data_IF_997984179791
#
_entry.id   IF_997984179791
#
_cell.length_a   1.000
_cell.length_b   1.000
_cell.length_c   1.000
_cell.angle_alpha   90.00
_cell.angle_beta   90.00
_cell.angle_gamma   90.00
#
_symmetry.space_group_name_H-M   'P 1'
#
loop_
_entity.id
_entity.type
_entity.pdbx_description
1 polymer ?
2 non-polymer ?
3 water ?
#
# COMPACT_ATOMS: atom_id res chain seq x y z
N UNK A 26 -28.77 -9.87 -2.60
CA UNK A 26 -27.71 -10.89 -2.31
C UNK A 26 -26.88 -11.09 -3.57
N UNK A 27 -26.20 -12.24 -3.67
CA UNK A 27 -25.36 -12.56 -4.86
C UNK A 27 -26.27 -12.81 -6.07
N UNK A 28 -25.82 -12.42 -7.26
CA UNK A 28 -26.61 -12.65 -8.50
C UNK A 28 -25.64 -13.08 -9.61
N UNK A 29 -26.17 -13.56 -10.75
CA UNK A 29 -25.30 -14.02 -11.82
C UNK A 29 -26.11 -14.15 -13.10
N UNK A 30 -25.39 -14.43 -14.20
CA UNK A 30 -25.91 -14.76 -15.52
C UNK A 30 -26.47 -13.55 -16.27
N UNK A 31 -27.08 -12.60 -15.56
CA UNK A 31 -27.64 -11.42 -16.21
C UNK A 31 -27.62 -10.25 -15.23
N UNK A 32 -27.57 -9.04 -15.78
CA UNK A 32 -27.59 -7.83 -14.98
C UNK A 32 -28.31 -6.75 -15.78
N UNK A 33 -28.66 -5.65 -15.10
CA UNK A 33 -29.40 -4.56 -15.73
C UNK A 33 -28.89 -3.23 -15.19
N UNK A 34 -28.64 -2.30 -16.10
CA UNK A 34 -28.23 -0.94 -15.76
C UNK A 34 -29.31 0.04 -16.20
N UNK A 35 -29.36 1.19 -15.51
CA UNK A 35 -30.39 2.17 -15.82
C UNK A 35 -30.12 2.88 -17.13
N UNK A 36 -28.87 3.27 -17.38
CA UNK A 36 -28.49 3.97 -18.60
C UNK A 36 -27.76 3.10 -19.59
N UNK A 37 -26.88 2.20 -19.12
CA UNK A 37 -26.23 1.25 -20.01
C UNK A 37 -26.87 -0.13 -19.87
N UNK A 38 -26.10 -1.18 -20.14
CA UNK A 38 -26.59 -2.55 -19.99
C UNK A 38 -25.39 -3.48 -19.88
N UNK A 39 -25.41 -4.35 -18.87
CA UNK A 39 -24.28 -5.22 -18.57
C UNK A 39 -24.79 -6.65 -18.35
N UNK A 40 -24.00 -7.61 -18.81
CA UNK A 40 -24.26 -9.03 -18.58
C UNK A 40 -23.09 -9.62 -17.80
N UNK A 41 -23.37 -10.10 -16.59
CA UNK A 41 -22.32 -10.62 -15.73
C UNK A 41 -21.79 -11.93 -16.32
N UNK A 42 -20.46 -12.06 -16.36
CA UNK A 42 -19.80 -13.22 -16.95
C UNK A 42 -19.16 -14.13 -15.91
N UNK A 43 -18.37 -13.57 -15.00
CA UNK A 43 -17.67 -14.36 -14.00
C UNK A 43 -17.42 -13.50 -12.77
N UNK A 44 -17.35 -14.15 -11.61
CA UNK A 44 -17.08 -13.46 -10.36
C UNK A 44 -15.62 -13.05 -10.28
N UNK A 45 -15.36 -11.92 -9.64
CA UNK A 45 -14.02 -11.35 -9.56
C UNK A 45 -13.42 -11.41 -8.16
N UNK A 46 -14.20 -11.11 -7.13
CA UNK A 46 -13.68 -11.16 -5.78
C UNK A 46 -14.77 -10.84 -4.77
N UNK A 47 -14.48 -11.19 -3.52
CA UNK A 47 -15.40 -10.95 -2.41
C UNK A 47 -14.57 -10.51 -1.20
N UNK A 48 -14.87 -9.33 -0.68
CA UNK A 48 -14.19 -8.79 0.48
C UNK A 48 -15.03 -8.88 1.74
N UNK A 49 -14.67 -8.06 2.73
CA UNK A 49 -15.44 -8.00 3.96
C UNK A 49 -16.86 -7.51 3.68
N UNK A 50 -16.99 -6.50 2.84
CA UNK A 50 -18.30 -6.01 2.41
C UNK A 50 -18.15 -5.38 1.04
N UNK A 51 -19.03 -5.75 0.11
CA UNK A 51 -18.93 -5.29 -1.25
C UNK A 51 -18.34 -6.33 -2.18
N UNK A 52 -19.13 -6.79 -3.14
CA UNK A 52 -18.72 -7.82 -4.08
C UNK A 52 -18.44 -7.21 -5.44
N UNK A 53 -17.35 -7.65 -6.06
CA UNK A 53 -16.97 -7.22 -7.40
C UNK A 53 -17.12 -8.41 -8.34
N UNK A 54 -17.63 -8.14 -9.54
CA UNK A 54 -17.94 -9.18 -10.51
C UNK A 54 -17.64 -8.66 -11.91
N UNK A 55 -17.00 -9.49 -12.72
CA UNK A 55 -16.66 -9.12 -14.09
C UNK A 55 -17.86 -9.32 -15.01
N UNK A 56 -18.16 -8.30 -15.82
CA UNK A 56 -19.32 -8.33 -16.71
C UNK A 56 -18.93 -7.72 -18.05
N UNK A 57 -19.81 -7.89 -19.03
CA UNK A 57 -19.62 -7.38 -20.38
C UNK A 57 -20.64 -6.31 -20.68
N UNK A 58 -20.16 -5.14 -21.12
CA UNK A 58 -21.04 -4.06 -21.54
C UNK A 58 -21.68 -4.41 -22.86
N UNK A 59 -22.99 -4.68 -22.85
CA UNK A 59 -23.69 -5.11 -24.06
C UNK A 59 -23.63 -4.02 -25.13
N UNK A 60 -23.47 -4.46 -26.38
CA UNK A 60 -23.37 -3.55 -27.51
C UNK A 60 -21.97 -3.13 -27.88
N UNK A 61 -20.99 -3.36 -27.01
CA UNK A 61 -19.61 -2.96 -27.25
C UNK A 61 -18.69 -4.19 -27.14
N UNK A 62 -17.38 -3.93 -27.13
CA UNK A 62 -16.37 -4.95 -26.90
C UNK A 62 -15.67 -4.73 -25.56
N UNK A 63 -16.27 -3.96 -24.67
CA UNK A 63 -15.63 -3.59 -23.41
C UNK A 63 -16.01 -4.56 -22.30
N UNK A 64 -15.03 -4.89 -21.47
CA UNK A 64 -15.24 -5.65 -20.24
C UNK A 64 -15.00 -4.70 -19.08
N UNK A 65 -15.95 -4.66 -18.14
CA UNK A 65 -15.87 -3.77 -17.00
C UNK A 65 -16.10 -4.55 -15.72
N UNK A 66 -15.67 -3.96 -14.60
CA UNK A 66 -15.85 -4.53 -13.28
C UNK A 66 -16.90 -3.72 -12.53
N UNK A 67 -17.91 -4.41 -12.00
CA UNK A 67 -18.98 -3.76 -11.23
C UNK A 67 -18.87 -4.22 -9.78
N UNK A 68 -18.83 -3.24 -8.87
CA UNK A 68 -18.72 -3.50 -7.44
C UNK A 68 -20.06 -3.19 -6.80
N UNK A 69 -20.77 -4.24 -6.36
CA UNK A 69 -22.08 -4.09 -5.75
C UNK A 69 -21.92 -3.87 -4.26
N UNK A 70 -22.87 -3.13 -3.69
CA UNK A 70 -22.88 -2.82 -2.26
C UNK A 70 -24.23 -3.23 -1.69
N UNK A 71 -24.21 -4.06 -0.65
CA UNK A 71 -25.44 -4.55 -0.06
C UNK A 71 -26.21 -3.40 0.59
N UNK A 72 -27.54 -3.48 0.49
CA UNK A 72 -28.43 -2.40 0.94
C UNK A 72 -28.80 -2.56 2.41
N UNK A 73 -27.77 -2.57 3.26
CA UNK A 73 -28.08 -2.63 4.68
C UNK A 73 -27.87 -1.26 5.32
N UNK A 74 -28.80 -0.82 6.17
CA UNK A 74 -28.71 0.55 6.72
C UNK A 74 -27.43 0.81 7.51
N UNK A 75 -26.86 -0.22 8.14
CA UNK A 75 -25.64 -0.03 8.92
C UNK A 75 -24.42 0.18 8.03
N UNK A 76 -24.49 -0.21 6.76
CA UNK A 76 -23.40 -0.02 5.81
C UNK A 76 -23.73 1.05 4.77
N UNK A 77 -24.87 1.74 4.93
CA UNK A 77 -25.28 2.72 3.92
C UNK A 77 -24.40 3.97 3.97
N UNK A 78 -23.91 4.36 5.15
CA UNK A 78 -23.09 5.56 5.24
C UNK A 78 -21.73 5.35 4.60
N UNK A 79 -21.14 4.17 4.79
CA UNK A 79 -19.86 3.88 4.14
C UNK A 79 -20.02 3.70 2.63
N UNK A 80 -21.16 3.17 2.19
CA UNK A 80 -21.40 3.04 0.76
C UNK A 80 -21.60 4.38 0.08
N UNK A 81 -22.19 5.34 0.78
CA UNK A 81 -22.45 6.65 0.19
C UNK A 81 -21.18 7.49 0.12
N UNK A 82 -20.33 7.42 1.16
CA UNK A 82 -19.12 8.23 1.17
C UNK A 82 -18.13 7.73 0.12
N UNK A 83 -18.17 6.44 -0.21
CA UNK A 83 -17.30 5.93 -1.27
C UNK A 83 -17.70 6.48 -2.63
N UNK A 84 -19.00 6.60 -2.87
CA UNK A 84 -19.48 7.20 -4.11
C UNK A 84 -19.14 8.69 -4.16
N UNK A 85 -19.15 9.35 -3.00
CA UNK A 85 -18.83 10.78 -2.97
C UNK A 85 -17.37 11.02 -3.32
N UNK A 86 -16.48 10.11 -2.93
CA UNK A 86 -15.07 10.28 -3.24
C UNK A 86 -14.80 9.97 -4.70
N UNK A 87 -15.49 8.97 -5.27
CA UNK A 87 -15.29 8.62 -6.67
C UNK A 87 -15.74 9.75 -7.59
N UNK A 88 -16.84 10.43 -7.23
CA UNK A 88 -17.30 11.56 -8.04
C UNK A 88 -16.33 12.74 -7.96
N UNK A 89 -15.70 12.94 -6.81
CA UNK A 89 -14.70 13.99 -6.68
C UNK A 89 -13.42 13.62 -7.43
N UNK A 90 -13.11 12.33 -7.53
CA UNK A 90 -11.96 11.89 -8.32
C UNK A 90 -12.26 11.88 -9.81
N UNK A 91 -13.53 11.66 -10.18
CA UNK A 91 -13.89 11.60 -11.59
C UNK A 91 -13.76 12.97 -12.27
N UNK A 92 -13.74 14.06 -11.49
CA UNK A 92 -13.44 15.36 -12.07
C UNK A 92 -12.02 15.39 -12.63
N UNK A 93 -11.12 14.62 -12.05
CA UNK A 93 -9.78 14.39 -12.61
C UNK A 93 -9.86 13.27 -13.65
N UNK A 94 -10.66 13.52 -14.69
CA UNK A 94 -11.00 12.49 -15.66
C UNK A 94 -9.79 12.00 -16.45
N UNK A 95 -8.74 12.82 -16.57
CA UNK A 95 -7.53 12.38 -17.26
C UNK A 95 -6.93 11.17 -16.58
N UNK A 96 -6.90 11.17 -15.25
CA UNK A 96 -6.33 10.07 -14.46
C UNK A 96 -4.91 9.73 -14.89
N UNK A 97 -4.17 10.75 -15.33
CA UNK A 97 -2.74 10.57 -15.54
C UNK A 97 -2.01 10.27 -14.24
N UNK A 98 -2.65 10.47 -13.09
CA UNK A 98 -2.11 10.16 -11.78
C UNK A 98 -2.34 8.70 -11.38
N UNK A 99 -2.73 7.86 -12.33
CA UNK A 99 -2.80 6.41 -12.17
C UNK A 99 -3.87 6.01 -11.13
N UNK A 100 -5.12 6.24 -11.52
CA UNK A 100 -6.29 5.77 -10.79
C UNK A 100 -7.15 4.92 -11.72
N UNK A 101 -7.89 3.99 -11.11
CA UNK A 101 -8.87 3.22 -11.86
C UNK A 101 -10.02 4.14 -12.25
N UNK A 102 -10.28 4.24 -13.56
CA UNK A 102 -11.32 5.13 -14.05
C UNK A 102 -12.70 4.57 -13.70
N UNK A 103 -13.46 5.34 -12.91
CA UNK A 103 -14.83 4.97 -12.57
C UNK A 103 -15.77 5.53 -13.64
N UNK A 104 -16.50 4.65 -14.30
CA UNK A 104 -17.34 5.06 -15.43
C UNK A 104 -18.66 5.68 -14.94
N UNK A 105 -19.56 4.84 -14.42
CA UNK A 105 -20.86 5.32 -13.95
C UNK A 105 -21.23 4.60 -12.66
N UNK A 106 -22.34 5.04 -12.07
CA UNK A 106 -22.86 4.46 -10.84
C UNK A 106 -24.38 4.43 -10.94
N UNK A 107 -24.95 3.22 -10.94
CA UNK A 107 -26.40 3.03 -11.02
C UNK A 107 -26.85 2.17 -9.85
N UNK A 108 -28.13 1.85 -9.83
CA UNK A 108 -28.73 1.04 -8.78
C UNK A 108 -29.51 -0.10 -9.41
N UNK A 109 -29.13 -1.34 -9.07
CA UNK A 109 -29.81 -2.54 -9.54
C UNK A 109 -30.51 -3.21 -8.37
N UNK A 110 -31.75 -3.63 -8.59
CA UNK A 110 -32.62 -4.18 -7.54
C UNK A 110 -32.75 -3.12 -6.46
N UNK A 111 -32.38 -3.40 -5.21
CA UNK A 111 -32.37 -2.40 -4.16
C UNK A 111 -30.95 -2.01 -3.76
N UNK A 112 -29.95 -2.44 -4.52
CA UNK A 112 -28.55 -2.23 -4.18
C UNK A 112 -27.93 -1.19 -5.10
N UNK A 113 -26.86 -0.56 -4.63
CA UNK A 113 -26.13 0.44 -5.37
C UNK A 113 -24.76 -0.09 -5.74
N UNK A 114 -24.43 -0.03 -7.04
CA UNK A 114 -23.19 -0.59 -7.55
C UNK A 114 -22.42 0.46 -8.35
N UNK A 115 -21.14 0.17 -8.58
CA UNK A 115 -20.23 1.08 -9.25
C UNK A 115 -19.55 0.36 -10.41
N UNK A 116 -19.35 1.08 -11.51
CA UNK A 116 -18.73 0.53 -12.72
C UNK A 116 -17.30 1.05 -12.81
N UNK A 117 -16.33 0.14 -12.84
CA UNK A 117 -14.93 0.48 -12.99
C UNK A 117 -14.38 -0.16 -14.26
N UNK A 118 -13.21 0.32 -14.67
CA UNK A 118 -12.51 -0.32 -15.79
C UNK A 118 -11.84 -1.60 -15.33
N UNK A 119 -11.72 -2.55 -16.25
CA UNK A 119 -11.21 -3.88 -15.93
C UNK A 119 -9.69 -3.88 -16.12
N UNK A 120 -8.96 -3.98 -15.02
CA UNK A 120 -7.52 -4.16 -15.06
C UNK A 120 -7.18 -5.65 -15.06
N UNK A 121 -5.90 -5.96 -15.28
CA UNK A 121 -5.49 -7.34 -15.53
C UNK A 121 -5.14 -8.08 -14.24
N UNK A 122 -4.03 -7.70 -13.61
CA UNK A 122 -3.50 -8.46 -12.48
C UNK A 122 -2.96 -7.52 -11.43
N UNK A 123 -3.24 -7.83 -10.16
CA UNK A 123 -2.71 -7.05 -9.05
C UNK A 123 -1.31 -7.55 -8.66
N UNK A 124 -0.63 -6.77 -7.83
CA UNK A 124 0.77 -7.04 -7.53
C UNK A 124 0.96 -8.30 -6.70
N UNK A 125 -0.03 -8.64 -5.86
CA UNK A 125 0.10 -9.87 -5.06
C UNK A 125 0.06 -11.10 -5.95
N UNK A 126 -0.89 -11.16 -6.88
CA UNK A 126 -0.95 -12.27 -7.81
C UNK A 126 0.25 -12.32 -8.74
N UNK A 127 0.89 -11.17 -8.99
CA UNK A 127 2.11 -11.17 -9.78
C UNK A 127 3.26 -11.78 -9.01
N UNK A 128 3.32 -11.55 -7.69
CA UNK A 128 4.35 -12.16 -6.87
C UNK A 128 4.06 -13.63 -6.59
N UNK A 129 2.78 -14.00 -6.48
CA UNK A 129 2.43 -15.38 -6.19
C UNK A 129 2.87 -16.32 -7.31
N UNK A 130 2.58 -15.95 -8.56
CA UNK A 130 2.93 -16.81 -9.68
C UNK A 130 4.44 -16.90 -9.90
N UNK A 131 5.20 -15.93 -9.41
CA UNK A 131 6.65 -15.95 -9.50
C UNK A 131 7.30 -16.49 -8.23
N UNK A 132 6.56 -17.27 -7.44
CA UNK A 132 7.07 -17.90 -6.22
C UNK A 132 7.60 -16.87 -5.23
N UNK A 133 7.06 -15.65 -5.27
CA UNK A 133 7.44 -14.57 -4.36
C UNK A 133 8.93 -14.26 -4.45
N UNK A 134 9.48 -14.37 -5.65
CA UNK A 134 10.88 -14.01 -5.86
C UNK A 134 11.04 -12.50 -5.77
N UNK A 135 12.18 -12.03 -5.26
CA UNK A 135 12.41 -10.58 -5.20
C UNK A 135 12.44 -9.96 -6.59
N UNK A 136 12.05 -8.69 -6.66
CA UNK A 136 12.08 -7.96 -7.92
C UNK A 136 13.22 -6.96 -7.90
N UNK A 137 13.90 -6.78 -9.04
CA UNK A 137 15.01 -5.80 -9.08
C UNK A 137 14.52 -4.39 -8.88
N UNK A 138 15.43 -3.55 -8.38
CA UNK A 138 15.09 -2.16 -8.09
C UNK A 138 14.72 -1.38 -9.34
N UNK A 139 15.19 -1.81 -10.52
CA UNK A 139 14.84 -1.13 -11.76
C UNK A 139 13.38 -1.38 -12.18
N UNK A 140 12.71 -2.36 -11.57
CA UNK A 140 11.30 -2.62 -11.85
C UNK A 140 10.47 -2.00 -10.74
N UNK A 141 11.04 -1.95 -9.52
CA UNK A 141 10.34 -1.32 -8.41
C UNK A 141 10.22 0.18 -8.63
N UNK A 142 11.20 0.80 -9.30
CA UNK A 142 11.19 2.25 -9.46
C UNK A 142 9.99 2.77 -10.24
N UNK A 143 9.63 2.21 -11.41
CA UNK A 143 8.43 2.72 -12.09
C UNK A 143 7.15 2.58 -11.28
N UNK A 144 6.99 1.46 -10.56
CA UNK A 144 5.78 1.27 -9.76
C UNK A 144 5.73 2.30 -8.64
N UNK A 145 6.88 2.61 -8.03
CA UNK A 145 6.91 3.59 -6.95
C UNK A 145 6.57 4.98 -7.47
N UNK A 146 7.06 5.33 -8.66
CA UNK A 146 6.78 6.66 -9.20
C UNK A 146 5.31 6.84 -9.52
N UNK A 147 4.65 5.79 -10.01
CA UNK A 147 3.25 5.91 -10.37
C UNK A 147 2.37 6.01 -9.13
N UNK A 148 2.64 5.20 -8.11
CA UNK A 148 1.82 5.22 -6.90
C UNK A 148 2.05 6.53 -6.13
N UNK A 149 3.30 7.00 -6.07
CA UNK A 149 3.58 8.27 -5.41
C UNK A 149 2.88 9.42 -6.11
N UNK A 150 2.75 9.35 -7.43
CA UNK A 150 1.99 10.37 -8.16
C UNK A 150 0.52 10.31 -7.78
N UNK A 151 -0.01 9.11 -7.56
CA UNK A 151 -1.40 8.98 -7.13
C UNK A 151 -1.60 9.56 -5.74
N UNK A 152 -0.68 9.27 -4.81
CA UNK A 152 -0.79 9.83 -3.47
C UNK A 152 -0.46 11.31 -3.44
N UNK A 153 0.28 11.82 -4.42
CA UNK A 153 0.49 13.26 -4.53
C UNK A 153 -0.80 13.98 -4.91
N UNK A 154 -1.63 13.34 -5.74
CA UNK A 154 -2.92 13.91 -6.10
C UNK A 154 -3.95 13.72 -4.99
N UNK A 155 -3.81 12.66 -4.19
CA UNK A 155 -4.74 12.43 -3.09
C UNK A 155 -4.55 13.45 -1.98
N UNK A 156 -3.30 13.82 -1.70
CA UNK A 156 -3.06 14.90 -0.75
C UNK A 156 -3.50 16.25 -1.31
N UNK A 157 -3.38 16.42 -2.63
CA UNK A 157 -3.87 17.65 -3.27
C UNK A 157 -5.37 17.83 -3.09
N UNK A 158 -6.10 16.74 -2.87
CA UNK A 158 -7.54 16.78 -2.65
C UNK A 158 -7.90 16.57 -1.18
N UNK A 159 -6.93 16.38 -0.31
CA UNK A 159 -7.19 16.16 1.10
C UNK A 159 -7.87 14.84 1.39
N UNK A 160 -7.44 13.76 0.74
CA UNK A 160 -8.08 12.46 0.87
C UNK A 160 -7.06 11.42 1.31
N UNK A 161 -7.56 10.36 1.95
CA UNK A 161 -6.75 9.25 2.43
C UNK A 161 -7.28 7.98 1.78
N UNK A 162 -6.37 7.11 1.32
CA UNK A 162 -6.80 5.85 0.73
C UNK A 162 -7.12 4.81 1.81
N UNK A 163 -6.28 4.72 2.83
CA UNK A 163 -6.47 3.90 4.02
C UNK A 163 -6.54 2.40 3.73
N UNK A 164 -6.15 1.96 2.54
CA UNK A 164 -6.09 0.54 2.24
C UNK A 164 -5.11 0.26 1.11
N UNK A 165 -3.89 0.76 1.25
CA UNK A 165 -2.88 0.62 0.21
C UNK A 165 -2.11 -0.67 0.48
N UNK A 166 -2.41 -1.71 -0.29
CA UNK A 166 -1.77 -3.01 -0.19
C UNK A 166 -1.53 -3.53 -1.59
N UNK A 167 -0.62 -4.51 -1.75
CA UNK A 167 -0.37 -5.07 -3.09
C UNK A 167 -1.62 -5.59 -3.78
N UNK A 168 -2.62 -6.05 -3.02
CA UNK A 168 -3.88 -6.47 -3.63
C UNK A 168 -4.63 -5.30 -4.24
N UNK A 169 -4.29 -4.06 -3.88
CA UNK A 169 -4.97 -2.88 -4.39
C UNK A 169 -4.08 -2.06 -5.32
N UNK A 170 -3.10 -2.70 -5.94
CA UNK A 170 -2.28 -2.08 -6.98
C UNK A 170 -2.25 -3.06 -8.14
N UNK A 171 -2.96 -2.75 -9.22
CA UNK A 171 -3.15 -3.67 -10.32
C UNK A 171 -2.40 -3.21 -11.57
N UNK A 172 -1.86 -4.17 -12.30
CA UNK A 172 -1.20 -3.89 -13.58
C UNK A 172 -2.26 -3.73 -14.67
N UNK A 173 -2.11 -2.70 -15.49
CA UNK A 173 -3.06 -2.46 -16.57
C UNK A 173 -2.99 -3.58 -17.59
N UNK A 174 -1.79 -3.86 -18.10
CA UNK A 174 -1.56 -4.97 -19.02
C UNK A 174 -0.11 -5.41 -18.90
N UNK A 175 0.15 -6.58 -18.31
CA UNK A 175 1.54 -6.98 -18.04
C UNK A 175 2.38 -7.21 -19.29
N UNK A 176 1.76 -7.45 -20.44
CA UNK A 176 2.50 -7.77 -21.66
C UNK A 176 2.44 -6.63 -22.67
N UNK A 177 1.30 -5.92 -22.74
CA UNK A 177 1.17 -4.85 -23.71
C UNK A 177 1.76 -3.54 -23.18
N UNK A 178 1.52 -3.23 -21.90
CA UNK A 178 2.04 -2.03 -21.24
C UNK A 178 2.83 -2.48 -20.02
N UNK A 179 4.09 -2.88 -20.20
CA UNK A 179 4.83 -3.48 -19.10
C UNK A 179 5.05 -2.50 -17.95
N UNK A 180 4.64 -2.91 -16.75
CA UNK A 180 4.92 -2.19 -15.50
C UNK A 180 4.21 -0.83 -15.46
N UNK A 181 2.92 -0.83 -15.82
CA UNK A 181 2.05 0.31 -15.60
C UNK A 181 0.95 -0.12 -14.63
N UNK A 182 0.75 0.66 -13.57
CA UNK A 182 -0.10 0.26 -12.46
C UNK A 182 -1.13 1.33 -12.17
N UNK A 183 -2.19 0.92 -11.47
CA UNK A 183 -3.22 1.81 -10.95
C UNK A 183 -3.67 1.29 -9.59
N UNK A 184 -4.33 2.16 -8.82
CA UNK A 184 -4.77 1.81 -7.48
C UNK A 184 -6.28 1.60 -7.49
N UNK A 185 -6.74 0.67 -6.66
CA UNK A 185 -8.13 0.26 -6.60
C UNK A 185 -8.62 0.32 -5.15
N UNK A 186 -9.88 -0.06 -4.95
CA UNK A 186 -10.47 -0.28 -3.64
C UNK A 186 -10.51 0.99 -2.79
N UNK A 187 -11.45 1.88 -3.07
CA UNK A 187 -11.67 3.06 -2.26
C UNK A 187 -12.73 2.83 -1.18
N UNK A 188 -13.07 1.57 -0.91
CA UNK A 188 -14.02 1.24 0.14
C UNK A 188 -13.59 1.62 1.54
N UNK A 189 -12.33 2.00 1.71
CA UNK A 189 -11.84 2.49 2.98
C UNK A 189 -11.39 3.95 2.91
N UNK A 190 -11.51 4.59 1.76
CA UNK A 190 -11.05 5.96 1.60
C UNK A 190 -11.94 6.92 2.39
N UNK A 191 -11.35 8.03 2.82
CA UNK A 191 -12.06 9.04 3.60
C UNK A 191 -11.31 10.36 3.52
N UNK A 192 -12.02 11.43 3.82
CA UNK A 192 -11.41 12.74 3.87
C UNK A 192 -10.60 12.90 5.17
N UNK A 193 -9.66 13.84 5.14
CA UNK A 193 -8.80 14.06 6.31
C UNK A 193 -9.63 14.67 7.44
N UNK A 194 -9.57 14.04 8.61
CA UNK A 194 -10.29 14.50 9.78
C UNK A 194 -9.43 14.30 11.02
N UNK A 195 -9.63 15.15 12.01
CA UNK A 195 -8.89 15.07 13.26
C UNK A 195 -9.59 14.13 14.25
N UNK A 196 -9.65 12.86 13.84
CA UNK A 196 -10.33 11.82 14.62
C UNK A 196 -9.45 10.59 14.69
N UNK A 197 -9.22 10.12 15.92
CA UNK A 197 -8.47 8.89 16.12
C UNK A 197 -9.29 7.70 15.67
N UNK A 198 -8.64 6.76 14.96
CA UNK A 198 -9.35 5.53 14.55
C UNK A 198 -9.82 4.79 15.81
N UNK A 199 -11.11 4.49 15.92
CA UNK A 199 -11.64 3.85 17.16
C UNK A 199 -10.99 2.49 17.39
N UNK A 200 -10.81 1.70 16.32
CA UNK A 200 -10.22 0.34 16.45
C UNK A 200 -9.09 0.17 15.42
N UNK A 202 -7.90 -0.05 11.00
CA UNK A 202 -8.28 0.60 9.72
C UNK A 202 -7.61 -0.11 8.55
N UNK A 203 -6.36 0.25 8.22
CA UNK A 203 -5.68 -0.31 7.06
C UNK A 203 -5.46 -1.81 7.25
N UNK A 204 -4.91 -2.45 6.22
CA UNK A 204 -4.47 -3.83 6.35
C UNK A 204 -3.30 -3.91 7.31
N UNK A 205 -3.21 -5.03 8.03
CA UNK A 205 -2.33 -5.09 9.20
C UNK A 205 -0.86 -4.92 8.82
N UNK A 206 -0.42 -5.64 7.78
CA UNK A 206 1.00 -5.63 7.42
C UNK A 206 1.47 -4.25 6.98
N UNK A 207 0.54 -3.39 6.53
CA UNK A 207 0.88 -2.09 5.99
C UNK A 207 0.24 -0.96 6.81
N UNK A 208 -0.12 -1.24 8.05
CA UNK A 208 -0.78 -0.26 8.90
C UNK A 208 0.25 0.64 9.56
N UNK A 209 0.01 1.94 9.49
CA UNK A 209 0.91 2.90 10.10
C UNK A 209 0.86 2.79 11.62
N UNK A 210 1.94 3.18 12.31
CA UNK A 210 1.92 3.13 13.78
C UNK A 210 0.85 4.01 14.41
N UNK A 211 0.37 5.04 13.70
CA UNK A 211 -0.67 5.89 14.26
C UNK A 211 -1.97 5.12 14.48
N UNK A 212 -2.31 4.23 13.55
CA UNK A 212 -3.53 3.44 13.70
C UNK A 212 -3.35 2.36 14.76
N UNK A 213 -2.13 1.86 14.93
CA UNK A 213 -1.89 0.82 15.93
C UNK A 213 -1.90 1.40 17.34
N UNK A 214 -1.32 2.59 17.52
CA UNK A 214 -1.21 3.19 18.83
C UNK A 214 -2.41 4.03 19.23
N UNK A 215 -3.34 4.29 18.30
CA UNK A 215 -4.48 5.13 18.59
C UNK A 215 -4.11 6.60 18.64
N UNK A 216 -3.61 7.11 17.52
CA UNK A 216 -3.15 8.49 17.40
C UNK A 216 -3.86 9.19 16.26
N UNK A 217 -3.94 10.52 16.29
CA UNK A 217 -4.51 11.24 15.15
C UNK A 217 -3.68 11.02 13.89
N UNK A 218 -4.36 10.73 12.79
CA UNK A 218 -3.70 10.36 11.55
C UNK A 218 -4.21 11.23 10.40
N UNK A 219 -3.38 11.35 9.37
CA UNK A 219 -3.75 12.07 8.16
C UNK A 219 -3.45 11.21 6.94
N UNK A 220 -2.89 11.82 5.90
CA UNK A 220 -2.55 11.10 4.68
C UNK A 220 -1.25 10.31 4.79
N UNK A 221 -0.55 10.42 5.92
CA UNK A 221 0.75 9.75 6.07
C UNK A 221 0.62 8.25 6.26
N UNK A 222 -0.57 7.73 6.55
CA UNK A 222 -0.73 6.30 6.72
C UNK A 222 -0.59 5.55 5.41
N UNK A 223 -0.74 6.25 4.27
CA UNK A 223 -0.48 5.65 2.97
C UNK A 223 0.99 5.70 2.59
N UNK A 224 1.73 6.71 3.07
CA UNK A 224 3.17 6.72 2.88
C UNK A 224 3.82 5.57 3.64
N UNK A 225 3.27 5.19 4.80
CA UNK A 225 3.76 4.02 5.50
C UNK A 225 3.43 2.75 4.73
N UNK A 226 2.22 2.64 4.18
CA UNK A 226 1.84 1.48 3.42
C UNK A 226 2.69 1.35 2.15
N UNK A 227 3.02 2.48 1.53
CA UNK A 227 3.86 2.44 0.34
C UNK A 227 5.28 2.03 0.65
N UNK A 228 5.74 2.28 1.88
CA UNK A 228 7.05 1.81 2.29
C UNK A 228 7.08 0.31 2.51
N UNK A 229 5.99 -0.24 3.06
CA UNK A 229 5.94 -1.67 3.33
C UNK A 229 5.74 -2.50 2.08
N UNK A 230 5.29 -1.90 0.98
CA UNK A 230 5.08 -2.67 -0.25
C UNK A 230 6.32 -2.62 -1.15
N UNK A 231 7.01 -1.47 -1.22
CA UNK A 231 8.24 -1.43 -1.99
C UNK A 231 9.32 -2.27 -1.30
N UNK A 232 9.23 -2.40 0.02
CA UNK A 232 10.09 -3.35 0.73
C UNK A 232 9.64 -4.78 0.50
N UNK A 233 8.33 -5.00 0.33
CA UNK A 233 7.84 -6.34 0.05
C UNK A 233 8.20 -6.77 -1.38
N UNK A 234 8.17 -5.83 -2.32
CA UNK A 234 8.59 -6.15 -3.68
C UNK A 234 10.09 -6.43 -3.75
N UNK A 235 10.88 -5.78 -2.90
CA UNK A 235 12.33 -5.99 -2.91
C UNK A 235 12.72 -7.28 -2.20
N UNK A 236 11.98 -7.67 -1.16
CA UNK A 236 12.29 -8.89 -0.42
C UNK A 236 11.48 -10.10 -0.88
N UNK A 237 10.36 -9.89 -1.59
CA UNK A 237 9.48 -10.95 -1.97
C UNK A 237 8.40 -11.27 -0.96
N UNK A 238 8.70 -11.09 0.32
CA UNK A 238 7.79 -11.34 1.43
C UNK A 238 7.50 -10.04 2.18
N UNK A 239 6.38 -9.97 2.90
CA UNK A 239 6.06 -8.74 3.64
C UNK A 239 7.14 -8.37 4.64
N UNK A 240 7.34 -7.07 4.82
CA UNK A 240 8.37 -6.60 5.74
C UNK A 240 7.99 -6.87 7.18
N UNK A 241 6.74 -6.58 7.55
CA UNK A 241 6.25 -6.77 8.92
C UNK A 241 4.99 -7.63 8.87
N UNK A 242 5.13 -8.95 8.74
CA UNK A 242 3.95 -9.83 8.65
C UNK A 242 3.47 -10.31 10.02
N UNK A 243 3.10 -9.36 10.88
CA UNK A 243 2.63 -9.71 12.21
C UNK A 243 1.20 -10.23 12.19
N UNK A 244 0.95 -11.26 12.99
CA UNK A 244 -0.39 -11.83 13.07
C UNK A 244 -1.32 -10.98 13.92
N UNK A 245 -0.78 -10.28 14.91
CA UNK A 245 -1.55 -9.37 15.76
C UNK A 245 -0.92 -7.99 15.73
N UNK A 246 -1.66 -7.00 16.25
CA UNK A 246 -1.12 -5.66 16.34
C UNK A 246 0.08 -5.59 17.27
N UNK A 247 0.13 -6.47 18.27
CA UNK A 247 1.30 -6.54 19.14
C UNK A 247 2.53 -7.00 18.37
N UNK A 248 2.38 -8.06 17.57
CA UNK A 248 3.49 -8.52 16.73
C UNK A 248 3.88 -7.45 15.72
N UNK A 249 2.90 -6.68 15.23
CA UNK A 249 3.19 -5.65 14.24
C UNK A 249 4.06 -4.56 14.84
N UNK A 250 3.63 -3.98 15.97
CA UNK A 250 4.41 -2.94 16.61
C UNK A 250 5.70 -3.50 17.22
N UNK A 251 5.76 -4.81 17.45
CA UNK A 251 6.98 -5.42 17.96
C UNK A 251 8.05 -5.50 16.87
N UNK A 252 7.67 -5.91 15.67
CA UNK A 252 8.63 -5.96 14.56
C UNK A 252 9.11 -4.56 14.20
N UNK A 253 8.22 -3.58 14.21
CA UNK A 253 8.59 -2.21 13.84
C UNK A 253 9.57 -1.65 14.86
N UNK A 254 9.27 -1.81 16.14
CA UNK A 254 10.13 -1.25 17.18
C UNK A 254 11.46 -1.98 17.29
N UNK A 255 11.45 -3.30 17.04
CA UNK A 255 12.71 -4.05 17.07
C UNK A 255 13.61 -3.72 15.88
N UNK A 256 13.03 -3.28 14.77
CA UNK A 256 13.79 -2.95 13.56
C UNK A 256 14.13 -1.47 13.46
N UNK A 257 13.22 -0.58 13.86
CA UNK A 257 13.40 0.84 13.69
C UNK A 257 13.49 1.61 15.01
N UNK A 258 13.44 0.92 16.14
CA UNK A 258 13.47 1.59 17.43
C UNK A 258 12.08 1.84 17.98
N UNK A 259 11.98 1.93 19.30
CA UNK A 259 10.71 2.18 19.95
C UNK A 259 10.16 3.55 19.55
N UNK A 260 8.85 3.70 19.47
CA UNK A 260 8.27 5.01 19.17
C UNK A 260 8.61 6.02 20.25
N UNK A 261 8.50 7.30 19.90
CA UNK A 261 8.82 8.36 20.83
C UNK A 261 7.91 8.37 22.03
N UNK A 262 8.43 8.94 23.12
CA UNK A 262 7.66 8.99 24.36
C UNK A 262 6.40 9.84 24.19
N UNK A 263 6.52 10.99 23.52
CA UNK A 263 5.36 11.85 23.31
C UNK A 263 4.30 11.17 22.45
N UNK A 264 4.72 10.25 21.56
CA UNK A 264 3.74 9.50 20.78
C UNK A 264 3.04 8.45 21.62
N UNK A 265 3.80 7.74 22.46
CA UNK A 265 3.22 6.70 23.30
C UNK A 265 2.38 7.28 24.44
N UNK A 266 2.60 8.56 24.78
CA UNK A 266 1.84 9.16 25.88
C UNK A 266 0.39 9.42 25.47
N UNK A 267 0.19 10.01 24.29
CA UNK A 267 -1.14 10.38 23.83
C UNK A 267 -1.76 9.26 23.01
N UNK A 268 -1.12 8.09 23.02
CA UNK A 268 -1.66 6.94 22.33
C UNK A 268 -2.69 6.22 23.18
N UNK A 269 -3.90 6.06 22.63
CA UNK A 269 -4.95 5.36 23.36
C UNK A 269 -4.65 3.87 23.48
N UNK A 270 -4.37 3.21 22.36
CA UNK A 270 -3.99 1.81 22.34
C UNK A 270 -2.54 1.60 22.73
N UNK A 271 -1.81 2.66 23.09
CA UNK A 271 -0.40 2.55 23.42
C UNK A 271 -0.17 1.69 24.66
N UNK A 272 -1.13 1.65 25.58
CA UNK A 272 -0.98 0.88 26.80
C UNK A 272 -1.20 -0.62 26.58
N UNK A 273 -1.76 -1.01 25.44
CA UNK A 273 -2.02 -2.42 25.18
C UNK A 273 -0.79 -3.18 24.70
N UNK A 274 0.27 -2.47 24.29
CA UNK A 274 1.48 -3.10 23.81
C UNK A 274 2.73 -2.71 24.57
N UNK A 275 2.72 -1.58 25.27
CA UNK A 275 3.86 -1.10 26.04
C UNK A 275 3.45 -0.96 27.51
N UNK A 276 4.44 -0.70 28.36
CA UNK A 276 4.21 -0.55 29.79
C UNK A 276 5.12 0.52 30.35
N UNK A 277 4.74 1.05 31.52
CA UNK A 277 5.46 2.14 32.16
C UNK A 277 6.43 1.56 33.18
N UNK A 278 7.56 1.07 32.67
CA UNK A 278 8.62 0.58 33.54
C UNK A 278 9.39 1.75 34.12
N UNK A 279 9.74 1.63 35.42
CA UNK A 279 10.39 2.72 36.15
C UNK A 279 11.45 2.12 37.07
N UNK A 280 12.63 1.85 36.51
CA UNK A 280 13.76 1.44 37.32
C UNK A 280 14.44 2.67 37.88
N UNK A 281 15.59 2.48 38.55
CA UNK A 281 16.33 3.62 39.10
C UNK A 281 16.91 4.49 37.99
N UNK A 282 17.25 3.91 36.85
CA UNK A 282 17.81 4.65 35.72
C UNK A 282 17.02 4.46 34.44
N UNK A 283 15.88 3.79 34.50
CA UNK A 283 15.08 3.52 33.31
C UNK A 283 14.30 4.77 32.90
N UNK A 284 13.94 4.81 31.61
CA UNK A 284 13.16 5.92 31.09
C UNK A 284 11.69 5.75 31.44
N UNK A 285 10.82 5.89 30.44
CA UNK A 285 9.39 5.81 30.70
C UNK A 285 8.72 4.57 30.12
N UNK A 286 8.92 4.31 28.84
CA UNK A 286 8.21 3.27 28.13
C UNK A 286 9.15 2.13 27.72
N UNK A 287 8.57 0.93 27.63
CA UNK A 287 9.27 -0.24 27.11
C UNK A 287 8.24 -1.21 26.58
N UNK A 288 8.69 -2.10 25.71
CA UNK A 288 7.79 -3.10 25.14
C UNK A 288 7.44 -4.16 26.17
N UNK A 289 6.26 -4.75 26.00
CA UNK A 289 5.89 -5.93 26.78
C UNK A 289 6.56 -7.16 26.17
N UNK A 290 7.31 -7.89 27.00
CA UNK A 290 8.03 -9.06 26.50
C UNK A 290 7.05 -10.13 26.05
N UNK A 291 7.58 -11.09 25.28
CA UNK A 291 6.74 -12.19 24.78
C UNK A 291 6.13 -12.99 25.92
N UNK A 292 6.82 -13.07 27.06
CA UNK A 292 6.26 -13.74 28.23
C UNK A 292 5.11 -12.92 28.83
N UNK A 293 5.26 -11.60 28.86
CA UNK A 293 4.23 -10.75 29.46
C UNK A 293 2.98 -10.71 28.60
N UNK A 294 3.13 -10.56 27.28
CA UNK A 294 1.97 -10.51 26.40
C UNK A 294 1.25 -11.85 26.34
N UNK A 295 2.01 -12.96 26.38
CA UNK A 295 1.39 -14.27 26.37
C UNK A 295 0.56 -14.52 27.62
N UNK A 296 0.92 -13.89 28.73
CA UNK A 296 0.15 -14.05 29.96
C UNK A 296 -1.04 -13.11 30.01
N UNK A 297 -0.96 -11.96 29.33
CA UNK A 297 -2.05 -11.00 29.34
C UNK A 297 -3.22 -11.44 28.47
N UNK A 298 -2.94 -11.93 27.26
CA UNK A 298 -3.98 -12.30 26.33
C UNK A 298 -4.09 -13.80 26.09
N UNK A 299 -3.15 -14.60 26.58
CA UNK A 299 -3.19 -16.03 26.42
C UNK A 299 -2.71 -16.55 25.09
N UNK A 300 -2.35 -15.69 24.15
CA UNK A 300 -1.94 -16.09 22.82
C UNK A 300 -0.42 -16.09 22.72
N UNK A 301 0.16 -17.26 22.47
CA UNK A 301 1.60 -17.37 22.26
C UNK A 301 1.98 -16.76 20.92
N UNK A 302 3.01 -15.91 20.94
CA UNK A 302 3.45 -15.18 19.76
C UNK A 302 4.59 -15.92 19.09
N UNK A 303 4.43 -16.22 17.80
CA UNK A 303 5.45 -16.88 17.00
C UNK A 303 5.99 -15.92 15.96
N UNK A 304 7.18 -16.24 15.45
CA UNK A 304 7.82 -15.41 14.44
C UNK A 304 7.28 -15.74 13.05
N UNK A 305 6.99 -14.70 12.27
CA UNK A 305 6.48 -14.86 10.93
C UNK A 305 7.30 -14.13 9.86
N UNK A 306 8.36 -13.41 10.25
CA UNK A 306 9.16 -12.69 9.29
C UNK A 306 10.07 -13.64 8.51
N UNK A 307 10.12 -13.47 7.19
CA UNK A 307 11.16 -14.13 6.40
C UNK A 307 12.50 -13.41 6.49
N UNK A 308 12.49 -12.14 6.88
CA UNK A 308 13.70 -11.35 7.04
C UNK A 308 13.62 -10.61 8.37
N UNK A 309 14.61 -10.83 9.23
CA UNK A 309 14.70 -10.16 10.53
C UNK A 309 15.83 -9.15 10.45
N UNK A 310 15.49 -7.88 10.69
CA UNK A 310 16.42 -6.77 10.50
C UNK A 310 16.63 -6.04 11.82
N UNK A 311 17.90 -5.91 12.23
CA UNK A 311 18.21 -5.04 13.34
C UNK A 311 18.15 -3.57 12.94
N UNK A 312 18.18 -3.29 11.64
CA UNK A 312 18.11 -1.94 11.10
C UNK A 312 17.62 -2.02 9.66
N UNK A 313 17.01 -0.92 9.20
CA UNK A 313 16.58 -0.86 7.81
C UNK A 313 17.74 -0.78 6.83
N UNK A 314 18.96 -0.56 7.33
CA UNK A 314 20.13 -0.59 6.45
C UNK A 314 20.48 -2.01 6.05
N UNK A 315 20.12 -3.00 6.88
CA UNK A 315 20.35 -4.40 6.54
C UNK A 315 19.53 -4.85 5.34
N UNK A 316 18.53 -4.08 4.94
CA UNK A 316 17.80 -4.39 3.70
C UNK A 316 18.72 -4.26 2.49
N UNK A 317 19.68 -3.32 2.54
CA UNK A 317 20.58 -3.15 1.41
C UNK A 317 21.54 -4.33 1.27
N UNK A 318 21.79 -5.07 2.35
CA UNK A 318 22.69 -6.22 2.35
C UNK A 318 21.95 -7.54 2.19
N UNK A 319 20.74 -7.51 1.62
CA UNK A 319 19.92 -8.70 1.44
C UNK A 319 19.85 -9.03 -0.04
N UNK A 320 20.04 -10.30 -0.38
CA UNK A 320 20.03 -10.78 -1.77
C UNK A 320 21.06 -10.01 -2.60
N UNK A 321 22.32 -10.34 -2.34
CA UNK A 321 23.45 -9.60 -2.90
C UNK A 321 24.23 -10.41 -3.94
N UNK A 322 23.70 -11.54 -4.39
CA UNK A 322 24.36 -12.36 -5.40
C UNK A 322 23.69 -12.06 -6.74
N UNK A 323 24.37 -11.26 -7.56
CA UNK A 323 23.90 -10.91 -8.89
C UNK A 323 24.96 -11.26 -9.92
N UNK A 324 24.60 -11.09 -11.19
CA UNK A 324 25.52 -11.28 -12.30
C UNK A 324 26.20 -9.99 -12.73
N UNK A 325 25.98 -8.89 -11.99
CA UNK A 325 26.53 -7.60 -12.38
C UNK A 325 28.04 -7.57 -12.19
N UNK A 326 28.75 -7.10 -13.22
CA UNK A 326 30.19 -6.97 -13.16
C UNK A 326 30.55 -5.72 -12.34
N UNK A 327 31.85 -5.39 -12.30
CA UNK A 327 32.29 -4.27 -11.49
C UNK A 327 31.68 -2.95 -11.90
N UNK A 328 31.46 -2.74 -13.19
CA UNK A 328 30.87 -1.48 -13.65
C UNK A 328 29.42 -1.36 -13.19
N UNK A 329 28.65 -2.44 -13.30
CA UNK A 329 27.24 -2.39 -12.93
C UNK A 329 27.04 -2.53 -11.42
N UNK A 330 27.91 -3.28 -10.74
CA UNK A 330 27.76 -3.47 -9.30
C UNK A 330 27.96 -2.17 -8.53
N UNK A 331 28.86 -1.30 -9.02
CA UNK A 331 29.08 -0.02 -8.35
C UNK A 331 27.83 0.84 -8.36
N UNK A 332 26.94 0.63 -9.32
CA UNK A 332 25.68 1.36 -9.41
C UNK A 332 24.58 0.68 -8.63
N UNK A 333 24.52 -0.65 -8.66
CA UNK A 333 23.53 -1.38 -7.87
C UNK A 333 23.74 -1.12 -6.38
N UNK A 334 25.01 -1.05 -5.94
CA UNK A 334 25.29 -0.68 -4.56
C UNK A 334 24.88 0.75 -4.27
N UNK A 335 25.01 1.65 -5.25
CA UNK A 335 24.49 3.00 -5.09
C UNK A 335 22.98 3.03 -5.17
N UNK A 336 22.38 2.11 -5.93
CA UNK A 336 20.93 2.04 -6.00
C UNK A 336 20.32 1.59 -4.68
N UNK A 337 20.92 0.58 -4.04
CA UNK A 337 20.46 0.13 -2.75
C UNK A 337 20.72 1.17 -1.66
N UNK A 338 21.80 1.95 -1.79
CA UNK A 338 22.10 2.97 -0.80
C UNK A 338 21.00 4.03 -0.76
N UNK A 339 20.42 4.35 -1.91
CA UNK A 339 19.32 5.31 -1.96
C UNK A 339 17.96 4.66 -1.72
N UNK A 340 17.85 3.34 -1.91
CA UNK A 340 16.59 2.66 -1.64
C UNK A 340 16.30 2.61 -0.15
N UNK A 341 17.29 2.21 0.66
CA UNK A 341 17.12 2.21 2.10
C UNK A 341 17.08 3.63 2.64
N UNK A 342 17.67 4.60 1.93
CA UNK A 342 17.56 5.99 2.34
C UNK A 342 16.12 6.48 2.21
N UNK A 343 15.46 6.14 1.11
CA UNK A 343 14.06 6.51 0.94
C UNK A 343 13.16 5.67 1.83
N UNK A 344 13.46 4.37 1.95
CA UNK A 344 12.64 3.48 2.77
C UNK A 344 12.63 3.92 4.22
N UNK A 345 13.77 4.41 4.72
CA UNK A 345 13.81 4.92 6.09
C UNK A 345 12.96 6.17 6.23
N UNK A 346 13.02 7.06 5.24
CA UNK A 346 12.20 8.28 5.30
C UNK A 346 10.72 7.97 5.14
N UNK A 347 10.38 6.88 4.44
CA UNK A 347 8.98 6.48 4.30
C UNK A 347 8.47 5.70 5.51
N UNK A 348 9.35 5.11 6.30
CA UNK A 348 8.97 4.31 7.46
C UNK A 348 9.32 4.99 8.77
N UNK A 349 9.36 6.32 8.78
CA UNK A 349 9.54 7.04 10.03
C UNK A 349 8.29 6.92 10.89
N UNK A 350 8.48 6.52 12.15
CA UNK A 350 7.35 6.33 13.05
C UNK A 350 6.61 7.64 13.26
N UNK A 351 7.36 8.75 13.38
CA UNK A 351 6.76 10.07 13.54
C UNK A 351 6.16 10.50 12.20
N UNK A 352 4.83 10.55 12.14
CA UNK A 352 4.16 10.96 10.91
C UNK A 352 4.41 12.42 10.56
N UNK A 353 4.75 13.26 11.55
CA UNK A 353 5.04 14.66 11.27
C UNK A 353 6.34 14.81 10.47
N UNK A 354 7.28 13.87 10.64
CA UNK A 354 8.56 13.92 9.95
C UNK A 354 8.62 12.97 8.77
N UNK A 355 7.57 12.19 8.54
CA UNK A 355 7.57 11.23 7.44
C UNK A 355 7.58 11.95 6.11
N UNK A 356 8.24 11.35 5.12
CA UNK A 356 8.37 11.96 3.81
C UNK A 356 7.00 12.00 3.12
N UNK A 357 6.75 13.09 2.39
CA UNK A 357 5.49 13.37 1.69
C UNK A 357 5.57 12.89 0.24
N UNK A 358 4.44 12.52 -0.37
CA UNK A 358 4.46 12.09 -1.77
C UNK A 358 5.16 13.05 -2.73
N UNK A 359 5.14 14.35 -2.44
CA UNK A 359 5.86 15.29 -3.30
C UNK A 359 7.37 15.13 -3.15
N UNK A 360 7.84 14.90 -1.92
CA UNK A 360 9.27 14.73 -1.71
C UNK A 360 9.76 13.37 -2.22
N UNK A 361 8.91 12.35 -2.19
CA UNK A 361 9.32 11.03 -2.66
C UNK A 361 9.64 11.07 -4.15
N UNK A 362 8.85 11.81 -4.93
CA UNK A 362 9.14 11.98 -6.35
C UNK A 362 10.44 12.75 -6.58
N UNK A 363 10.91 13.47 -5.58
CA UNK A 363 12.18 14.21 -5.67
C UNK A 363 13.33 13.49 -4.97
N UNK A 364 13.10 12.28 -4.46
CA UNK A 364 14.17 11.53 -3.84
C UNK A 364 15.14 11.04 -4.90
N UNK A 365 16.44 10.97 -4.58
CA UNK A 365 17.42 10.49 -5.58
C UNK A 365 17.12 9.12 -6.15
N UNK A 366 16.37 8.27 -5.44
CA UNK A 366 16.02 6.97 -6.00
C UNK A 366 15.08 7.09 -7.18
N UNK A 367 14.21 8.11 -7.18
CA UNK A 367 13.32 8.33 -8.31
C UNK A 367 13.94 9.29 -9.33
N UNK A 368 14.78 10.24 -8.87
CA UNK A 368 15.43 11.14 -9.81
C UNK A 368 16.50 10.43 -10.63
N UNK A 369 17.09 9.37 -10.08
CA UNK A 369 18.18 8.64 -10.74
C UNK A 369 19.38 9.55 -10.98
N UNK A 370 19.50 10.61 -10.18
CA UNK A 370 20.66 11.50 -10.28
C UNK A 370 21.94 10.83 -9.80
N UNK A 371 21.82 9.80 -8.97
CA UNK A 371 23.00 9.07 -8.52
C UNK A 371 23.52 8.11 -9.58
N UNK A 372 22.70 7.75 -10.56
CA UNK A 372 23.14 6.90 -11.66
C UNK A 372 23.81 7.68 -12.78
N UNK A 373 23.67 9.01 -12.79
CA UNK A 373 24.32 9.83 -13.80
C UNK A 373 25.83 9.88 -13.63
N UNK A 374 26.34 9.61 -12.43
CA UNK A 374 27.78 9.63 -12.17
C UNK A 374 28.51 8.44 -12.79
N UNK A 375 27.81 7.58 -13.52
CA UNK A 375 28.44 6.44 -14.18
C UNK A 375 28.48 6.69 -15.68
N UNK A 376 29.68 6.68 -16.30
CA UNK A 376 29.78 7.02 -17.72
C UNK A 376 28.90 6.15 -18.60
N UNK A 377 29.18 4.85 -18.66
CA UNK A 377 28.35 3.94 -19.44
C UNK A 377 28.35 2.58 -18.74
N UNK A 378 27.33 2.36 -17.91
CA UNK A 378 27.06 1.05 -17.34
C UNK A 378 25.87 0.43 -18.06
N UNK A 379 26.05 -0.79 -18.56
CA UNK A 379 24.99 -1.43 -19.31
C UNK A 379 23.77 -1.73 -18.44
N UNK A 380 23.94 -1.73 -17.12
CA UNK A 380 22.80 -1.92 -16.22
C UNK A 380 22.02 -0.62 -16.05
N UNK A 381 22.72 0.50 -15.84
CA UNK A 381 22.02 1.77 -15.68
C UNK A 381 21.38 2.23 -16.99
N UNK A 382 21.89 1.76 -18.13
CA UNK A 382 21.22 2.05 -19.39
C UNK A 382 19.85 1.37 -19.45
N UNK A 383 19.72 0.22 -18.79
CA UNK A 383 18.42 -0.44 -18.69
C UNK A 383 17.56 0.16 -17.59
N UNK A 384 18.19 0.67 -16.52
CA UNK A 384 17.44 1.31 -15.45
C UNK A 384 16.72 2.56 -15.97
N UNK A 385 17.43 3.40 -16.71
CA UNK A 385 16.78 4.56 -17.32
C UNK A 385 15.79 4.14 -18.40
N UNK A 386 16.04 3.00 -19.06
CA UNK A 386 15.15 2.55 -20.13
C UNK A 386 13.79 2.11 -19.60
N UNK A 387 13.78 1.39 -18.48
CA UNK A 387 12.52 0.91 -17.91
C UNK A 387 11.65 2.08 -17.47
N UNK A 388 12.26 3.21 -17.12
CA UNK A 388 11.50 4.35 -16.61
C UNK A 388 10.76 5.08 -17.73
N UNK A 389 11.45 5.43 -18.82
CA UNK A 389 10.82 6.21 -19.88
C UNK A 389 9.88 5.38 -20.76
N UNK A 390 9.65 4.11 -20.43
CA UNK A 390 8.75 3.27 -21.20
C UNK A 390 7.39 3.20 -20.50
N UNK A 391 7.39 3.44 -19.19
CA UNK A 391 6.17 3.38 -18.40
C UNK A 391 5.11 4.39 -18.86
N UNK A 392 5.49 5.35 -19.69
CA UNK A 392 4.53 6.31 -20.25
C UNK A 392 3.62 5.63 -21.26
#
# INVERSE_FOLDING_TARGET
GNPVTVVTATTGSKQNCTTGEGDYQLVQHEVLCSMKNTYEVLDFLGRGTFGQVVKCWKRGTNEIVAIKILKNHPSYARQGQIEVSILARLSTENADEYNFVRAYECFQHRNHTCLVFEMLEQNLYDFLKQNKFSPLPLKVIRPILQQVATALKKLKSLGLIHADLKPENIMLVDPVRQPYRVKVIDFGSASHVSKTVCSTXLQSRYYRAPEIILGLPFCEAIDMWSLGCVIAELFLGWPLYPGALEYDQIRYISQTQGLPGEQLLNVGTKSTRFFCKETDMSHSGWRLKTLEEHEAETGMKSKEARKYIFNSLDDVAHVNTVMDLEGSDLLAEKADRREFVSLLKKMLLIDADLRITPAETLNHPFVNMKHLLDFPHSNHVKSCFHIMDICKSHLNSCDTNNHN
#
